data_IF_386637342348
#
_entry.id   IF_386637342348
#
_cell.length_a   1.000
_cell.length_b   1.000
_cell.length_c   1.000
_cell.angle_alpha   90.00
_cell.angle_beta   90.00
_cell.angle_gamma   90.00
#
_symmetry.space_group_name_H-M   'P 1'
#
loop_
_entity.id
_entity.type
_entity.pdbx_description
1 polymer ?
#
# COMPACT_ATOMS: atom_id res chain seq x y z
N UNK A 1 -3.72 -42.47 35.07
CA UNK A 1 -4.65 -42.11 33.67
C UNK A 1 -5.27 -40.12 33.83
N UNK A 2 -5.04 -39.43 35.38
CA UNK A 2 -5.04 -38.35 35.29
C UNK A 2 -3.41 -37.41 35.10
N UNK A 3 -2.10 -38.05 35.12
CA UNK A 3 -1.23 -37.12 34.10
C UNK A 3 -1.11 -37.59 32.82
N UNK A 4 -1.32 -38.72 32.19
CA UNK A 4 -1.60 -38.33 30.41
C UNK A 4 -2.93 -37.42 30.31
N UNK A 5 -3.62 -37.10 31.17
CA UNK A 5 -4.95 -36.31 30.24
C UNK A 5 -4.06 -34.88 30.91
N UNK A 6 -3.43 -34.60 31.62
CA UNK A 6 -3.11 -33.06 32.08
C UNK A 6 -1.53 -32.91 30.71
N UNK A 7 -1.15 -33.86 30.21
CA UNK A 7 0.03 -33.87 28.96
C UNK A 7 -0.54 -33.63 27.80
N UNK A 8 -1.56 -34.24 27.46
CA UNK A 8 -2.55 -34.14 26.44
C UNK A 8 -3.37 -32.68 26.36
N UNK A 9 -3.51 -32.65 27.69
CA UNK A 9 -3.94 -30.86 27.99
C UNK A 9 -2.80 -29.65 27.37
N UNK A 10 -1.72 -30.26 27.65
CA UNK A 10 -0.63 -29.03 27.57
C UNK A 10 -0.31 -29.40 26.00
N UNK A 11 -0.10 -30.36 25.60
CA UNK A 11 0.66 -30.31 24.07
C UNK A 11 -0.62 -29.75 23.59
N UNK A 12 -2.05 -29.84 23.41
CA UNK A 12 -3.07 -29.21 23.04
C UNK A 12 -3.11 -27.37 22.91
N UNK A 13 -3.06 -26.76 24.37
CA UNK A 13 -2.99 -25.58 24.15
C UNK A 13 -1.54 -25.21 23.76
N UNK A 14 -0.35 -26.19 23.93
CA UNK A 14 0.95 -25.56 23.23
C UNK A 14 0.57 -25.35 21.74
N UNK A 15 -0.46 -26.29 20.96
CA UNK A 15 -0.44 -26.81 19.87
C UNK A 15 -1.25 -25.20 19.43
N UNK A 16 -2.20 -25.02 20.29
CA UNK A 16 -2.81 -23.91 20.00
C UNK A 16 -2.12 -22.46 19.87
N UNK A 17 -1.19 -22.02 20.35
CA UNK A 17 -0.39 -21.29 21.04
C UNK A 17 0.59 -21.45 19.59
N UNK A 18 1.04 -22.22 19.44
CA UNK A 18 1.90 -22.11 18.22
C UNK A 18 1.26 -21.86 16.80
N UNK A 19 0.20 -22.05 16.47
CA UNK A 19 -0.57 -21.52 15.49
C UNK A 19 -0.98 -19.87 15.42
N UNK A 20 -0.66 -19.22 16.92
CA UNK A 20 -0.57 -17.61 17.01
C UNK A 20 0.47 -17.04 16.40
N UNK A 21 1.61 -17.66 15.81
CA UNK A 21 2.39 -17.27 15.23
C UNK A 21 2.38 -16.44 13.70
N UNK A 22 0.77 -16.37 13.53
CA UNK A 22 1.02 -16.22 11.69
C UNK A 22 1.03 -14.21 11.80
N UNK A 23 2.06 -13.72 11.21
CA UNK A 23 2.05 -12.92 10.68
C UNK A 23 0.16 -12.50 9.53
N UNK A 24 -0.22 -11.35 9.35
CA UNK A 24 -1.34 -11.41 9.07
C UNK A 24 -1.74 -11.74 7.83
N UNK A 25 -2.53 -12.24 7.46
CA UNK A 25 -2.61 -13.24 5.86
C UNK A 25 -3.65 -12.05 5.56
N UNK A 26 -3.27 -11.13 4.30
CA UNK A 26 -4.17 -10.21 3.87
C UNK A 26 -4.59 -10.88 2.80
N UNK A 27 -6.33 -10.35 3.43
CA UNK A 27 -7.21 -10.92 2.70
C UNK A 27 -7.31 -10.90 1.23
N UNK A 28 -7.48 -11.86 0.77
CA UNK A 28 -7.47 -11.93 -0.99
C UNK A 28 -8.38 -11.05 -1.85
N UNK A 29 -9.13 -10.71 -1.02
CA UNK A 29 -9.90 -9.26 -1.34
C UNK A 29 -8.98 -8.11 -1.13
N UNK A 30 -8.13 -7.97 -0.52
CA UNK A 30 -7.03 -6.64 -0.97
C UNK A 30 -6.69 -7.03 -2.48
N UNK A 31 -5.91 -8.30 -2.89
CA UNK A 31 -5.56 -7.74 -4.17
C UNK A 31 -6.69 -7.93 -5.31
N UNK A 32 -7.70 -8.14 -5.16
CA UNK A 32 -9.22 -7.66 -6.12
C UNK A 32 -9.32 -6.62 -5.63
N UNK A 33 -9.46 -5.85 -4.61
CA UNK A 33 -9.50 -4.53 -4.70
C UNK A 33 -8.24 -3.40 -5.40
N UNK A 34 -7.08 -4.17 -4.99
CA UNK A 34 -6.28 -3.14 -5.98
C UNK A 34 -5.75 -3.32 -7.35
N UNK A 35 -6.60 -4.32 -7.95
CA UNK A 35 -7.01 -4.72 -9.47
C UNK A 35 -8.00 -3.69 -9.60
N UNK A 36 -8.89 -3.42 -8.94
CA UNK A 36 -10.19 -2.99 -9.24
C UNK A 36 -9.73 -1.07 -9.68
N UNK A 37 -9.09 -0.81 -8.41
CA UNK A 37 -8.56 0.37 -8.64
C UNK A 37 -7.52 0.64 -9.38
N UNK A 38 -6.63 -0.33 -9.89
CA UNK A 38 -5.62 0.03 -11.14
C UNK A 38 -6.56 0.41 -12.06
N UNK A 39 -7.84 -0.73 -12.50
CA UNK A 39 -8.27 -0.46 -13.29
C UNK A 39 -9.36 0.83 -13.79
N UNK A 40 -9.59 1.51 -12.59
CA UNK A 40 -10.65 2.86 -12.52
C UNK A 40 -9.59 3.94 -12.90
N UNK A 41 -8.28 3.60 -12.01
CA UNK A 41 -7.05 4.61 -12.39
C UNK A 41 -6.80 5.20 -13.80
N UNK A 42 -6.62 3.60 -14.50
CA UNK A 42 -6.59 3.65 -16.09
C UNK A 42 -7.82 3.91 -16.69
N UNK A 43 -8.97 4.27 -16.76
CA UNK A 43 -10.21 4.40 -16.69
C UNK A 43 -10.06 6.14 -16.64
N UNK A 44 -9.38 6.69 -15.81
CA UNK A 44 -9.35 8.33 -15.45
C UNK A 44 -8.34 8.69 -16.47
N UNK A 45 -7.55 8.24 -16.93
CA UNK A 45 -6.49 8.93 -18.12
C UNK A 45 -7.68 9.69 -19.04
N UNK A 46 -7.02 11.02 -19.38
CA UNK A 46 -7.78 11.82 -20.02
C UNK A 46 -6.85 12.32 -21.21
N UNK A 47 -5.68 12.04 -21.10
CA UNK A 47 -4.32 12.64 -21.55
C UNK A 47 -3.94 11.54 -22.65
N UNK A 48 -3.02 11.82 -23.73
CA UNK A 48 -1.83 10.35 -23.81
C UNK A 48 -0.75 10.89 -23.26
N UNK A 49 0.44 9.91 -22.75
CA UNK A 49 1.64 10.29 -22.22
C UNK A 49 2.13 10.96 -22.92
N UNK A 50 2.08 11.05 -24.52
CA UNK A 50 2.71 11.73 -25.28
C UNK A 50 2.63 13.42 -25.30
N UNK A 51 1.59 13.68 -25.28
CA UNK A 51 1.00 14.99 -25.04
C UNK A 51 1.36 15.68 -23.73
N UNK A 52 2.01 14.72 -22.61
CA UNK A 52 2.64 15.48 -21.34
C UNK A 52 4.10 15.31 -21.32
N UNK A 53 5.01 14.97 -21.58
CA UNK A 53 6.24 14.64 -22.29
C UNK A 53 7.15 16.29 -21.54
N UNK A 54 6.60 16.82 -21.55
CA UNK A 54 7.27 18.32 -21.27
C UNK A 54 7.13 18.24 -19.22
N UNK A 55 6.50 17.69 -19.33
CA UNK A 55 5.97 17.64 -18.05
C UNK A 55 5.94 16.74 -17.10
N UNK A 56 7.01 15.38 -17.59
CA UNK A 56 7.51 14.25 -16.67
C UNK A 56 8.32 14.90 -15.75
N UNK A 57 8.37 13.55 -14.67
CA UNK A 57 9.08 14.12 -13.53
C UNK A 57 9.83 12.90 -12.66
N UNK A 58 10.70 12.53 -12.60
CA UNK A 58 11.22 11.01 -11.28
C UNK A 58 10.90 11.65 -10.33
N UNK A 59 9.69 10.89 -9.30
CA UNK A 59 9.96 11.30 -7.97
C UNK A 59 10.79 10.27 -7.19
N UNK A 60 11.34 9.38 -7.40
CA UNK A 60 12.29 8.60 -6.76
C UNK A 60 11.24 7.59 -6.21
N UNK A 61 10.56 6.45 -6.72
CA UNK A 61 9.85 5.99 -5.82
C UNK A 61 10.25 5.15 -4.57
N UNK A 62 10.23 5.29 -3.40
CA UNK A 62 10.96 4.58 -2.80
C UNK A 62 11.06 2.92 -2.53
N UNK A 63 9.61 2.33 -3.31
CA UNK A 63 10.03 0.50 -2.92
C UNK A 63 10.74 0.01 -4.09
N UNK A 64 11.31 0.63 -4.70
CA UNK A 64 12.48 0.17 -6.30
C UNK A 64 13.32 -0.03 -5.10
N UNK A 65 13.89 0.71 -4.46
CA UNK A 65 14.80 0.39 -3.20
C UNK A 65 15.07 -0.27 -2.65
N UNK A 66 13.99 -1.06 -2.24
CA UNK A 66 13.43 -1.99 -1.58
C UNK A 66 13.09 -3.99 -1.98
N UNK A 67 13.49 -3.43 -3.32
CA UNK A 67 13.60 -4.80 -3.98
C UNK A 67 15.01 -5.42 -4.22
N UNK A 68 16.40 -4.25 -3.16
CA UNK A 68 17.07 -4.70 -2.84
C UNK A 68 17.68 -5.18 -1.46
N UNK A 69 16.75 -4.80 -0.60
CA UNK A 69 16.41 -5.24 0.70
C UNK A 69 15.69 -6.46 1.06
N UNK A 70 16.11 -7.40 1.71
CA UNK A 70 14.86 -8.22 1.92
C UNK A 70 13.95 -8.05 3.79
N UNK A 71 13.02 -7.28 2.94
CA UNK A 71 11.97 -7.19 3.78
C UNK A 71 10.81 -8.13 4.13
N UNK A 72 10.85 -8.36 5.58
CA UNK A 72 10.46 -8.77 5.77
C UNK A 72 8.68 -8.43 6.11
N UNK A 73 7.78 -9.91 5.63
CA UNK A 73 6.34 -9.06 5.62
C UNK A 73 5.63 -8.15 6.62
N UNK A 74 6.06 -8.55 7.75
CA UNK A 74 5.78 -7.73 9.23
C UNK A 74 6.27 -6.19 8.73
N UNK A 75 7.44 -6.05 8.20
CA UNK A 75 7.63 -4.39 8.26
C UNK A 75 7.15 -3.91 6.71
N UNK A 76 6.51 -4.59 5.42
CA UNK A 76 6.36 -4.42 4.52
C UNK A 76 4.90 -3.75 4.67
N UNK A 77 3.63 -4.13 5.82
CA UNK A 77 2.32 -4.05 5.90
C UNK A 77 2.70 -2.47 6.52
N UNK A 78 3.21 -2.23 7.57
CA UNK A 78 3.04 -0.45 7.58
C UNK A 78 3.41 0.40 6.30
N UNK A 79 4.73 -0.15 5.94
CA UNK A 79 4.56 0.72 4.90
C UNK A 79 3.69 0.74 3.48
N UNK A 80 3.27 -0.35 3.53
CA UNK A 80 1.95 0.07 2.47
C UNK A 80 1.01 0.44 2.65
N UNK A 81 0.32 -0.10 3.95
CA UNK A 81 -0.41 1.22 4.68
C UNK A 81 -0.19 2.51 4.74
N UNK A 82 0.63 3.13 5.27
CA UNK A 82 1.49 4.51 5.15
C UNK A 82 1.41 5.54 3.30
N UNK A 83 1.98 4.25 2.32
CA UNK A 83 1.42 4.52 1.10
C UNK A 83 -0.13 4.87 0.61
N UNK A 84 -0.60 3.63 0.86
CA UNK A 84 -2.14 3.97 0.96
C UNK A 84 -3.39 5.23 0.98
N UNK A 85 -2.44 5.26 2.44
CA UNK A 85 -3.08 6.69 3.43
C UNK A 85 -2.61 7.69 2.21
N UNK A 86 -1.41 8.02 1.96
CA UNK A 86 -0.62 8.83 1.04
C UNK A 86 -1.84 9.02 -0.16
N UNK A 87 -1.75 8.10 -1.24
CA UNK A 87 -2.58 8.02 -2.48
C UNK A 87 -3.80 8.72 -2.22
N UNK A 88 -4.69 7.72 -1.08
CA UNK A 88 -5.93 8.62 -0.54
C UNK A 88 -5.98 9.91 0.17
N UNK A 89 -5.39 10.10 0.67
CA UNK A 89 -5.45 11.64 0.93
C UNK A 89 -4.49 12.83 -0.45
N UNK A 90 -3.89 12.28 -1.29
CA UNK A 90 -4.01 13.10 -2.61
C UNK A 90 -5.35 13.16 -3.34
N UNK A 91 -5.80 11.73 -3.48
CA UNK A 91 -6.84 12.10 -4.19
C UNK A 91 -8.31 12.11 -3.85
N UNK A 92 -8.78 12.15 -2.38
CA UNK A 92 -9.17 13.10 -1.87
C UNK A 92 -9.16 14.65 -1.67
N UNK A 93 -8.30 15.17 -2.30
CA UNK A 93 -8.23 16.50 -2.00
C UNK A 93 -8.67 17.48 -3.04
N UNK A 94 -9.46 18.97 -2.61
CA UNK A 94 -10.34 19.53 -3.73
C UNK A 94 -9.82 20.11 -4.89
N UNK A 95 -8.59 19.89 -5.24
CA UNK A 95 -7.69 19.63 -6.38
C UNK A 95 -7.95 18.92 -6.98
N UNK A 96 -8.23 17.76 -6.94
CA UNK A 96 -8.08 16.28 -7.36
C UNK A 96 -9.65 15.84 -7.89
N UNK A 97 -10.87 16.26 -7.14
CA UNK A 97 -11.53 16.82 -7.27
C UNK A 97 -12.40 17.33 -8.50
N UNK A 98 -11.75 18.55 -8.61
CA UNK A 98 -11.50 19.67 -9.48
C UNK A 98 -11.22 19.00 -11.28
N UNK A 99 -10.40 17.83 -10.70
CA UNK A 99 -9.54 17.09 -12.23
C UNK A 99 -10.02 15.74 -12.96
N UNK A 100 -10.76 15.27 -11.81
CA UNK A 100 -11.12 13.91 -12.45
C UNK A 100 -13.01 14.07 -12.81
N UNK A 101 -13.44 13.31 -13.06
CA UNK A 101 -14.64 13.09 -13.36
C UNK A 101 -14.93 12.30 -11.63
N UNK A 102 -16.06 12.72 -11.33
CA UNK A 102 -16.51 12.24 -10.08
C UNK A 102 -16.85 11.00 -9.43
N UNK A 103 -17.47 10.45 -10.23
CA UNK A 103 -17.88 8.90 -10.12
C UNK A 103 -16.66 8.16 -10.57
N UNK A 104 -15.60 8.26 -11.23
CA UNK A 104 -14.23 7.60 -11.14
C UNK A 104 -13.63 7.63 -10.18
N UNK A 105 -13.62 8.88 -9.31
CA UNK A 105 -12.66 9.43 -8.39
C UNK A 105 -13.53 8.89 -6.92
N UNK A 106 -14.94 8.28 -7.02
CA UNK A 106 -15.58 8.43 -5.81
C UNK A 106 -14.93 6.57 -5.80
N UNK A 107 -14.79 6.27 -7.06
CA UNK A 107 -15.33 4.60 -7.33
C UNK A 107 -13.58 4.47 -6.64
N UNK A 108 -12.61 5.04 -7.16
CA UNK A 108 -11.08 5.21 -6.75
C UNK A 108 -10.34 4.95 -5.52
N UNK A 109 -11.47 6.30 -5.04
CA UNK A 109 -11.02 6.40 -3.39
C UNK A 109 -11.53 5.72 -2.37
N UNK A 110 -12.93 4.65 -2.92
CA UNK A 110 -13.61 3.36 -2.36
C UNK A 110 -12.60 2.32 -1.95
N UNK A 111 -12.01 2.03 -3.50
CA UNK A 111 -11.26 0.94 -3.28
C UNK A 111 -9.93 1.06 -2.63
N UNK A 112 -9.61 2.18 -2.74
CA UNK A 112 -8.28 2.24 -1.94
C UNK A 112 -8.56 2.84 -0.27
N UNK A 113 -9.63 3.26 -0.01
CA UNK A 113 -9.88 3.06 1.04
C UNK A 113 -10.32 1.67 1.65
N UNK A 114 -10.98 1.06 1.27
CA UNK A 114 -11.01 -0.71 1.58
C UNK A 114 -9.97 -1.21 1.49
N UNK A 115 -8.70 -1.09 0.75
CA UNK A 115 -7.56 -1.53 0.78
C UNK A 115 -6.61 -0.70 2.24
N UNK A 116 -6.97 0.34 2.64
CA UNK A 116 -6.21 0.83 3.91
C UNK A 116 -7.29 0.14 5.03
N UNK A 117 -7.84 0.07 4.87
CA UNK A 117 -9.10 -0.62 6.19
C UNK A 117 -8.34 -2.15 6.46
N UNK A 118 -8.20 -2.77 4.80
CA UNK A 118 -7.51 -4.31 5.09
C UNK A 118 -6.27 -4.43 5.70
N UNK A 119 -5.44 -3.14 4.89
CA UNK A 119 -3.83 -3.38 6.33
C UNK A 119 -4.05 -3.19 7.49
N UNK A 120 -4.74 -1.60 7.74
CA UNK A 120 -5.32 -0.81 9.29
C UNK A 120 -5.59 -2.92 10.19
N UNK A 121 -6.42 -3.12 9.61
CA UNK A 121 -6.57 -4.63 10.28
C UNK A 121 -5.79 -5.90 10.26
N UNK A 122 -4.72 -5.56 9.55
CA UNK A 122 -3.74 -6.63 9.33
C UNK A 122 -2.91 -5.86 10.92
N UNK A 123 -2.60 -5.20 10.87
CA UNK A 123 -1.67 -4.21 11.73
C UNK A 123 -2.15 -4.56 12.98
N UNK A 124 -3.71 -4.34 13.64
CA UNK A 124 -4.62 -4.63 14.28
C UNK A 124 -4.14 -5.88 15.35
N UNK A 125 -3.83 -7.00 13.96
CA UNK A 125 -3.89 -8.39 14.56
C UNK A 125 -1.81 -8.87 15.19
N UNK A 126 -1.21 -7.77 14.46
CA UNK A 126 0.82 -7.71 14.93
C UNK A 126 0.86 -7.12 16.29
N UNK A 127 -0.29 -6.26 16.72
CA UNK A 127 0.23 -5.74 18.02
C UNK A 127 0.11 -6.99 19.25
N UNK A 128 1.83 -6.90 19.68
CA UNK A 128 2.17 -7.50 20.56
C UNK A 128 3.75 -8.68 20.35
N UNK A 129 3.84 -8.04 18.96
CA UNK A 129 5.31 -8.68 18.40
C UNK A 129 6.00 -7.02 18.22
N UNK A 130 7.00 -6.80 18.91
CA UNK A 130 8.07 -6.36 18.75
C UNK A 130 8.27 -4.29 18.65
N UNK A 131 8.99 -3.80 19.31
CA UNK A 131 9.41 -2.55 18.51
C UNK A 131 9.85 -2.47 17.34
N UNK A 132 9.41 -1.50 16.50
CA UNK A 132 9.60 -1.15 14.97
C UNK A 132 10.80 -1.10 14.78
N UNK A 133 11.92 -2.22 14.03
CA UNK A 133 12.86 -1.84 13.71
C UNK A 133 13.59 -0.36 13.12
N UNK A 134 14.68 0.42 13.32
CA UNK A 134 15.06 1.55 12.58
C UNK A 134 14.86 1.72 11.20
N UNK A 135 15.06 0.20 10.59
CA UNK A 135 14.48 0.45 8.82
C UNK A 135 13.57 0.78 8.79
N UNK A 136 12.50 0.34 9.48
CA UNK A 136 10.87 0.84 9.25
C UNK A 136 10.62 2.05 8.79
N UNK A 137 11.06 2.69 10.40
CA UNK A 137 11.20 4.49 9.79
C UNK A 137 11.61 5.23 8.92
N UNK A 138 12.57 4.76 8.73
CA UNK A 138 13.87 5.07 6.83
C UNK A 138 12.62 4.58 5.73
N UNK A 139 12.08 3.54 5.81
CA UNK A 139 10.98 3.70 4.86
C UNK A 139 9.61 4.20 5.03
N UNK A 140 9.00 4.49 6.02
CA UNK A 140 7.87 5.58 6.24
C UNK A 140 8.59 7.00 5.75
N UNK A 141 9.64 7.33 6.00
CA UNK A 141 10.14 8.73 6.19
C UNK A 141 10.40 8.66 4.36
N UNK A 142 10.73 8.12 3.61
CA UNK A 142 10.93 7.64 2.00
C UNK A 142 9.79 7.76 1.65
N UNK A 143 8.57 7.33 1.75
CA UNK A 143 6.91 7.11 1.25
C UNK A 143 6.59 8.89 1.51
N UNK A 144 6.64 9.56 2.63
CA UNK A 144 6.18 10.81 3.29
C UNK A 144 6.64 11.81 2.14
N UNK A 145 8.09 11.60 2.02
CA UNK A 145 9.36 12.77 1.21
C UNK A 145 8.77 12.42 0.07
N UNK A 146 8.73 11.04 -0.51
CA UNK A 146 7.86 10.69 -2.10
C UNK A 146 6.63 11.65 -2.73
N UNK A 147 5.62 11.28 -1.71
CA UNK A 147 4.36 12.35 -1.77
C UNK A 147 4.68 13.56 -1.48
N UNK A 148 5.56 14.10 -0.60
CA UNK A 148 5.73 15.39 -0.68
C UNK A 148 6.16 16.05 -1.99
N UNK A 149 6.73 15.35 -2.49
CA UNK A 149 7.52 15.73 -3.97
C UNK A 149 6.81 15.94 -4.98
N UNK A 150 5.93 15.29 -4.86
CA UNK A 150 4.57 14.81 -5.80
C UNK A 150 3.29 15.52 -5.37
N UNK A 151 3.31 16.73 -4.28
CA UNK A 151 2.23 17.78 -3.70
C UNK A 151 3.03 18.61 -4.17
N UNK A 152 4.45 18.93 -3.77
CA UNK A 152 5.45 19.98 -4.45
C UNK A 152 4.73 20.53 -5.92
N UNK A 153 4.94 19.35 -6.65
CA UNK A 153 5.18 19.22 -7.77
C UNK A 153 3.76 19.42 -8.55
N UNK A 154 2.44 19.08 -7.80
CA UNK A 154 1.17 19.69 -8.49
C UNK A 154 1.33 20.83 -8.36
N UNK A 155 1.46 21.96 -7.13
CA UNK A 155 1.47 23.00 -6.71
C UNK A 155 2.61 24.12 -7.91
N UNK A 156 3.51 23.28 -8.00
CA UNK A 156 4.62 24.11 -8.99
C UNK A 156 4.04 24.20 -10.20
N UNK A 157 3.24 23.03 -10.78
CA UNK A 157 2.58 23.03 -12.39
C UNK A 157 0.85 23.50 -12.12
N UNK A 158 1.09 24.03 -11.13
CA UNK A 158 -1.00 24.50 -11.00
C UNK A 158 -2.06 23.59 -10.85
N UNK A 159 -1.71 22.62 -10.63
CA UNK A 159 -2.49 21.68 -10.64
C UNK A 159 -3.32 21.48 -12.41
N UNK A 160 -2.23 21.46 -13.15
CA UNK A 160 -2.45 21.35 -14.47
C UNK A 160 -3.10 19.89 -15.22
N UNK A 161 -3.73 19.47 -15.88
CA UNK A 161 -4.10 18.24 -17.02
C UNK A 161 -2.92 17.34 -16.92
N UNK A 162 -2.02 17.92 -17.22
CA UNK A 162 -0.55 17.17 -17.70
C UNK A 162 -0.07 16.90 -16.32
N UNK A 163 -0.21 17.74 -15.16
CA UNK A 163 0.79 17.20 -14.13
C UNK A 163 -0.10 16.46 -13.11
N UNK A 164 -1.59 16.49 -13.56
CA UNK A 164 -2.41 15.19 -13.09
C UNK A 164 -2.32 14.16 -13.71
N UNK A 165 -2.08 14.24 -14.94
CA UNK A 165 -1.71 13.07 -15.89
C UNK A 165 -0.57 12.32 -15.39
N UNK A 166 0.79 12.87 -14.92
CA UNK A 166 2.03 12.41 -14.57
C UNK A 166 1.70 11.77 -13.02
N UNK A 167 1.19 12.30 -12.30
CA UNK A 167 0.99 11.76 -10.99
C UNK A 167 0.10 10.45 -10.75
N UNK A 168 -1.38 10.53 -11.78
CA UNK A 168 -2.14 9.28 -12.10
C UNK A 168 -1.00 8.15 -12.70
N UNK A 169 -0.19 8.30 -13.47
CA UNK A 169 0.68 7.31 -13.99
C UNK A 169 1.56 7.08 -13.04
N UNK A 170 2.10 7.73 -12.17
CA UNK A 170 3.15 7.49 -11.11
C UNK A 170 2.35 6.43 -9.63
N UNK A 171 1.07 6.79 -9.27
CA UNK A 171 0.69 6.50 -8.80
C UNK A 171 -0.25 4.99 -8.97
N UNK A 172 -0.56 4.68 -10.06
CA UNK A 172 -0.62 3.59 -11.00
C UNK A 172 0.51 2.41 -11.17
N UNK A 173 2.19 3.11 -10.98
CA UNK A 173 3.11 2.43 -10.57
C UNK A 173 3.34 2.16 -9.30
N UNK A 174 3.20 3.25 -8.27
CA UNK A 174 3.10 2.21 -6.67
C UNK A 174 2.06 1.55 -6.37
N UNK A 175 1.41 1.19 -6.78
CA UNK A 175 0.37 0.61 -6.74
C UNK A 175 0.28 -0.72 -7.16
N UNK A 176 0.85 -0.77 -7.88
CA UNK A 176 1.33 -2.09 -9.22
C UNK A 176 2.70 -2.77 -8.70
N UNK A 177 3.49 -1.69 -7.87
CA UNK A 177 4.60 -2.04 -6.98
C UNK A 177 4.35 -3.03 -6.03
N UNK A 178 3.18 -2.72 -4.86
CA UNK A 178 2.73 -2.60 -3.74
C UNK A 178 2.22 -4.53 -3.74
N UNK A 179 1.33 -4.68 -5.20
CA UNK A 179 0.97 -6.01 -5.23
C UNK A 179 1.90 -7.00 -5.49
N UNK A 180 3.35 -6.50 -5.92
CA UNK A 180 4.01 -7.01 -6.56
C UNK A 180 4.86 -7.40 -5.17
N UNK A 181 5.72 -6.76 -4.52
CA UNK A 181 6.30 -6.43 -3.10
C UNK A 181 5.02 -7.89 -2.21
N UNK A 182 3.47 -7.47 -1.82
CA UNK A 182 3.10 -8.64 -1.59
C UNK A 182 2.88 -10.10 -1.57
N UNK A 183 2.60 -10.37 -3.21
CA UNK A 183 2.36 -11.66 -3.92
C UNK A 183 4.19 -12.33 -3.63
N UNK A 184 5.69 -11.91 -3.31
CA UNK A 184 6.60 -12.26 -3.37
C UNK A 184 6.76 -12.49 -1.72
N UNK A 185 6.22 -11.45 -0.78
CA UNK A 185 6.20 -11.94 0.16
C UNK A 185 5.37 -12.94 0.92
N UNK A 186 4.07 -13.34 -0.10
CA UNK A 186 3.21 -14.99 0.34
C UNK A 186 4.13 -16.48 -0.09
N UNK A 187 4.96 -16.07 -1.49
CA UNK A 187 5.89 -17.29 -2.22
C UNK A 187 6.54 -17.28 -1.09
N UNK A 188 7.53 -16.73 -0.59
CA UNK A 188 8.52 -17.17 1.11
C UNK A 188 8.15 -18.06 1.91
N UNK A 189 6.83 -18.50 2.02
CA UNK A 189 6.49 -18.96 2.82
C UNK A 189 5.73 -20.43 2.74
N UNK A 190 5.83 -20.66 1.33
CA UNK A 190 5.70 -22.06 0.42
C UNK A 190 6.98 -22.91 0.31
#
# INVERSE_FOLDING_TARGET
MARLCAFLMILIVMSYWSTCSLGCDLPHTYNLRNKRALKVLAQMRRLTPLSCLKDRKDFGFPLEKVDNQQIQKAQAIPVLRDLTQQILNLFTSKASSAAWNATLLDSFCNDVHQQLNDLQGCLMQQVGVQEPPLTQEDFLLAVRTYFHRITVYLREKKHSPCAWEVVRAEVWRALSSSVNLLARLSEEKA
#
